data_IF_629771169419
#
_entry.id   IF_629771169419
#
_cell.length_a   1.000
_cell.length_b   1.000
_cell.length_c   1.000
_cell.angle_alpha   90.00
_cell.angle_beta   90.00
_cell.angle_gamma   90.00
#
_symmetry.space_group_name_H-M   'P 1'
#
loop_
_entity.id
_entity.type
_entity.pdbx_description
1 polymer ?
#
# COMPACT_ATOMS: atom_id res chain seq x y z
N UNK A 1 7.01 -16.64 -2.41
CA UNK A 1 7.90 -15.79 -2.28
C UNK A 1 6.97 -14.48 -2.55
N UNK A 2 5.99 -14.20 -3.53
CA UNK A 2 5.37 -12.97 -3.58
C UNK A 2 4.41 -12.64 -2.75
N UNK A 3 3.52 -14.19 -1.78
CA UNK A 3 2.59 -13.95 -1.36
C UNK A 3 2.65 -12.82 0.27
N UNK A 4 3.81 -12.23 0.35
CA UNK A 4 4.01 -11.74 1.56
C UNK A 4 3.89 -10.20 1.16
N UNK A 5 4.02 -9.61 -0.02
CA UNK A 5 3.95 -8.66 -0.74
C UNK A 5 2.41 -8.18 -0.91
N UNK A 6 1.50 -9.05 -1.00
CA UNK A 6 0.28 -8.78 -1.05
C UNK A 6 -0.46 -8.55 0.14
N UNK A 7 0.04 -8.99 1.22
CA UNK A 7 0.32 -8.36 2.72
C UNK A 7 0.96 -7.25 3.11
N UNK A 8 1.40 -6.81 2.37
CA UNK A 8 2.43 -5.11 2.55
C UNK A 8 1.41 -4.28 2.69
N UNK A 9 0.25 -3.76 2.08
CA UNK A 9 -0.87 -3.23 2.00
C UNK A 9 -1.70 -2.94 2.99
N UNK A 10 -2.23 -4.15 3.34
CA UNK A 10 -3.08 -4.12 4.70
C UNK A 10 -2.24 -3.81 5.76
N UNK A 11 -1.03 -4.02 6.04
CA UNK A 11 0.07 -3.80 7.17
C UNK A 11 0.00 -2.57 7.27
N UNK A 12 0.53 -2.00 6.16
CA UNK A 12 0.50 -0.33 6.44
C UNK A 12 -0.55 0.18 6.86
N UNK A 13 -1.67 -0.23 6.09
CA UNK A 13 -3.13 0.56 6.43
C UNK A 13 -4.17 0.43 8.05
N UNK A 14 -3.31 -0.70 8.31
CA UNK A 14 -3.70 -0.88 9.78
C UNK A 14 -2.66 -0.67 10.93
N UNK A 15 -1.38 -0.06 10.76
CA UNK A 15 -0.38 0.76 11.23
C UNK A 15 -0.65 1.84 11.21
N UNK A 16 -1.12 3.02 9.76
CA UNK A 16 -1.99 4.30 9.91
C UNK A 16 -2.76 4.09 10.91
N UNK A 17 -4.01 3.16 10.91
CA UNK A 17 -5.31 2.91 11.17
C UNK A 17 -4.80 2.94 12.87
N UNK A 18 -4.13 2.22 13.39
CA UNK A 18 -3.70 2.38 14.98
C UNK A 18 -2.76 3.34 15.52
N UNK A 19 -2.30 4.31 14.53
CA UNK A 19 -1.26 5.85 14.83
C UNK A 19 -2.89 6.15 15.01
N UNK A 20 -3.81 6.70 14.06
CA UNK A 20 -4.67 7.41 14.08
C UNK A 20 -5.62 7.70 15.15
N UNK A 21 -5.58 6.12 15.74
CA UNK A 21 -6.74 5.89 16.82
C UNK A 21 -5.79 5.92 18.11
N UNK A 22 -4.69 5.99 18.45
CA UNK A 22 -3.94 6.34 19.37
C UNK A 22 -3.64 7.79 19.47
N UNK A 23 -3.53 8.48 18.60
CA UNK A 23 -3.86 10.03 18.41
C UNK A 23 -5.18 10.31 18.76
N UNK A 24 -6.20 10.26 18.65
CA UNK A 24 -7.94 10.56 18.80
C UNK A 24 -8.18 11.25 17.68
N UNK A 25 -7.44 11.09 16.41
CA UNK A 25 -7.43 11.73 14.96
C UNK A 25 -9.09 10.67 14.17
N UNK A 26 -10.04 11.41 13.85
CA UNK A 26 -10.73 10.90 13.41
C UNK A 26 -10.08 10.53 11.47
N UNK A 27 -10.94 9.22 11.02
CA UNK A 27 -10.58 8.70 9.90
C UNK A 27 -10.59 9.89 8.79
N UNK A 28 -11.37 10.75 8.71
CA UNK A 28 -11.56 11.46 7.89
C UNK A 28 -10.39 12.40 7.90
N UNK A 29 -9.80 12.58 9.08
CA UNK A 29 -8.44 13.47 8.98
C UNK A 29 -7.10 12.76 9.15
N UNK A 30 -7.12 11.60 8.64
CA UNK A 30 -6.16 10.57 8.36
C UNK A 30 -6.46 10.12 6.81
N UNK A 31 -7.43 11.04 6.22
CA UNK A 31 -7.30 10.30 4.63
C UNK A 31 -6.64 10.39 4.03
N UNK A 32 -5.55 11.48 4.36
CA UNK A 32 -4.30 11.75 3.27
C UNK A 32 -3.07 10.48 3.08
N UNK A 33 -2.87 9.98 4.54
CA UNK A 33 -2.11 9.17 4.55
C UNK A 33 -2.38 8.00 4.07
N UNK A 34 -4.16 7.23 4.43
CA UNK A 34 -4.26 6.22 3.33
C UNK A 34 -4.22 6.23 1.97
N UNK A 35 -4.54 7.74 1.25
CA UNK A 35 -3.94 7.79 0.07
C UNK A 35 -2.65 7.85 -0.53
N UNK A 36 -2.10 8.34 0.49
CA UNK A 36 -0.08 7.85 0.19
C UNK A 36 -0.17 6.56 0.41
N UNK A 37 -0.57 5.42 1.01
CA UNK A 37 -0.42 4.46 1.55
C UNK A 37 -0.56 3.55 0.16
N UNK A 38 -2.27 4.21 -0.01
CA UNK A 38 -1.94 3.30 -1.70
C UNK A 38 -1.58 4.05 -3.07
N UNK A 39 -1.05 4.73 -3.28
CA UNK A 39 -0.45 5.47 -4.23
C UNK A 39 0.85 4.65 -4.05
N UNK A 40 1.35 4.45 -3.26
CA UNK A 40 2.68 3.82 -3.02
C UNK A 40 3.01 2.23 -3.57
N UNK A 41 1.77 1.56 -2.82
CA UNK A 41 1.34 0.29 -3.36
C UNK A 41 0.63 0.25 -4.83
N UNK A 42 0.68 0.96 -5.22
CA UNK A 42 0.04 0.89 -6.75
C UNK A 42 1.69 1.29 -7.39
N UNK A 43 2.14 2.21 -7.24
CA UNK A 43 3.56 2.15 -7.79
C UNK A 43 4.33 0.97 -7.91
N UNK A 44 4.34 0.15 -6.83
CA UNK A 44 5.05 -1.00 -6.39
C UNK A 44 4.25 -1.98 -7.45
N UNK A 45 3.16 -2.11 -7.43
CA UNK A 45 2.05 -3.07 -8.51
C UNK A 45 2.63 -2.79 -9.69
N UNK A 46 1.84 -1.57 -10.12
CA UNK A 46 2.45 -1.31 -11.79
C UNK A 46 3.94 -1.71 -12.14
N UNK A 47 4.75 -1.15 -11.47
CA UNK A 47 6.66 -1.54 -11.47
C UNK A 47 6.43 -3.04 -11.60
N UNK A 48 5.88 -4.02 -10.49
CA UNK A 48 5.66 -5.34 -11.05
C UNK A 48 5.29 -6.24 -11.98
N UNK A 49 3.86 -5.18 -12.51
CA UNK A 49 2.75 -5.85 -13.68
C UNK A 49 4.03 -5.38 -14.86
N UNK A 50 5.20 -4.35 -14.58
CA UNK A 50 6.09 -4.04 -16.01
C UNK A 50 7.12 -4.99 -16.16
N UNK A 51 7.35 -5.19 -14.83
CA UNK A 51 8.47 -6.29 -15.07
C UNK A 51 8.28 -7.44 -15.72
N UNK A 52 6.91 -8.43 -15.49
CA UNK A 52 6.57 -9.13 -15.71
C UNK A 52 6.48 -9.10 -17.54
N UNK A 53 5.63 -7.65 -18.01
CA UNK A 53 5.68 -7.45 -19.45
C UNK A 53 6.70 -7.94 -20.07
N UNK A 54 8.11 -6.71 -19.69
CA UNK A 54 9.62 -6.42 -20.15
C UNK A 54 9.91 -8.19 -20.05
N UNK A 55 9.91 -9.01 -19.23
CA UNK A 55 10.93 -10.37 -18.83
C UNK A 55 10.11 -11.16 -19.52
N UNK A 56 8.24 -11.24 -19.66
CA UNK A 56 7.53 -12.40 -20.11
C UNK A 56 7.43 -12.15 -21.75
N UNK A 57 8.06 -11.04 -22.47
CA UNK A 57 8.06 -11.08 -23.85
C UNK A 57 8.63 -12.85 -24.58
N UNK A 58 8.34 -12.78 -25.66
CA UNK A 58 8.62 -14.06 -26.47
C UNK A 58 9.60 -13.62 -27.38
#
# INVERSE_FOLDING_TARGET
MIKLFFLMPIVTCLIWWAYLTLRGYTLKQGTKGFVHILIFNAVIISFLVLMIFVTDYP
#
